data_IF_739886167230
#
_entry.id   IF_739886167230
#
_cell.length_a   1.000
_cell.length_b   1.000
_cell.length_c   1.000
_cell.angle_alpha   90.00
_cell.angle_beta   90.00
_cell.angle_gamma   90.00
#
_symmetry.space_group_name_H-M   'P 1'
#
loop_
_entity.id
_entity.type
_entity.pdbx_description
1 polymer ?
#
# COMPACT_ATOMS: atom_id res chain seq x y z
N UNK A 1 -0.27 4.86 -7.73
CA UNK A 1 0.89 3.64 -7.70
C UNK A 1 1.09 2.88 -9.27
N UNK A 2 2.03 2.57 -9.17
CA UNK A 2 2.71 1.76 -10.47
C UNK A 2 2.68 0.44 -9.92
N UNK A 3 1.86 -0.74 -10.40
CA UNK A 3 1.31 -2.35 -10.48
C UNK A 3 2.39 -2.56 -11.82
N UNK A 4 2.96 -3.53 -11.77
CA UNK A 4 4.06 -3.73 -12.68
C UNK A 4 2.91 -3.70 -14.30
N UNK A 5 3.81 -2.43 -14.81
CA UNK A 5 3.18 -1.98 -15.76
C UNK A 5 4.16 -2.25 -17.20
N UNK A 6 4.13 -2.80 -18.12
CA UNK A 6 4.77 -2.40 -19.33
C UNK A 6 4.84 -1.66 -20.32
N UNK A 7 4.09 -0.32 -19.46
CA UNK A 7 4.22 0.72 -20.95
C UNK A 7 5.45 1.35 -20.94
N UNK A 8 5.46 2.00 -22.56
CA UNK A 8 6.55 2.49 -23.17
C UNK A 8 7.44 3.57 -21.96
N UNK A 9 6.38 3.48 -20.68
CA UNK A 9 7.26 4.99 -19.55
C UNK A 9 8.10 3.91 -18.91
N UNK A 10 7.14 3.01 -18.59
CA UNK A 10 8.12 2.33 -17.67
C UNK A 10 8.95 1.28 -18.02
N UNK A 11 9.19 0.60 -19.46
CA UNK A 11 10.44 0.66 -20.51
C UNK A 11 10.95 1.49 -20.54
N UNK A 12 11.22 2.50 -20.28
CA UNK A 12 12.32 3.67 -20.78
C UNK A 12 12.66 4.16 -19.03
N UNK A 13 11.99 4.05 -18.03
CA UNK A 13 12.45 4.19 -16.57
C UNK A 13 13.53 3.35 -16.02
N UNK A 14 13.17 1.70 -17.00
CA UNK A 14 13.72 0.22 -16.25
C UNK A 14 15.45 0.85 -17.60
N UNK A 15 15.18 1.03 -18.60
CA UNK A 15 16.23 1.39 -19.67
C UNK A 15 16.91 2.09 -18.93
N UNK A 16 16.47 3.51 -18.53
CA UNK A 16 17.37 4.13 -17.86
C UNK A 16 17.94 3.72 -16.41
N UNK A 17 17.50 2.84 -15.41
CA UNK A 17 18.60 2.34 -14.68
C UNK A 17 19.10 0.88 -14.94
N UNK A 18 19.37 0.69 -16.12
CA UNK A 18 19.99 -0.23 -16.95
C UNK A 18 19.90 -1.69 -17.41
N UNK A 19 18.37 -1.66 -17.39
CA UNK A 19 17.78 -3.28 -17.53
C UNK A 19 17.58 -3.35 -19.52
N UNK A 20 17.35 -4.43 -19.67
CA UNK A 20 17.31 -4.88 -20.87
C UNK A 20 15.51 -4.68 -20.78
N UNK A 21 14.80 -3.88 -21.17
CA UNK A 21 13.71 -3.34 -21.17
C UNK A 21 12.89 -4.46 -22.00
N UNK A 22 13.56 -4.21 -22.64
CA UNK A 22 12.49 -5.23 -24.45
C UNK A 22 12.63 -6.29 -24.59
N UNK A 23 13.70 -7.20 -23.92
CA UNK A 23 13.82 -8.39 -23.76
C UNK A 23 12.99 -8.88 -22.55
N UNK A 24 12.96 -8.19 -21.40
CA UNK A 24 12.03 -8.14 -19.99
C UNK A 24 10.57 -8.74 -20.31
N UNK A 25 10.19 -7.77 -21.35
CA UNK A 25 8.71 -6.89 -21.74
C UNK A 25 8.49 -8.52 -22.55
N UNK A 26 9.36 -8.86 -23.46
CA UNK A 26 8.69 -10.12 -24.34
C UNK A 26 9.20 -11.16 -23.89
N UNK A 27 9.96 -11.61 -22.81
CA UNK A 27 9.91 -12.93 -21.89
C UNK A 27 8.92 -12.93 -20.90
N UNK A 28 8.56 -12.10 -20.63
CA UNK A 28 6.73 -11.79 -19.69
C UNK A 28 5.79 -11.58 -20.51
N UNK A 29 5.52 -11.24 -21.45
CA UNK A 29 4.24 -11.45 -22.06
C UNK A 29 4.40 -13.06 -22.97
N UNK A 30 5.57 -13.48 -23.04
CA UNK A 30 5.63 -15.23 -23.85
C UNK A 30 5.04 -16.06 -22.12
N UNK A 31 5.74 -15.61 -20.96
CA UNK A 31 5.06 -16.23 -19.37
C UNK A 31 3.37 -16.08 -19.27
N UNK A 32 3.27 -15.04 -19.42
CA UNK A 32 1.90 -14.35 -19.68
C UNK A 32 0.98 -15.41 -21.03
N UNK A 33 1.60 -15.10 -21.76
CA UNK A 33 0.62 -16.32 -22.51
C UNK A 33 0.61 -17.81 -22.85
N UNK A 34 1.32 -18.49 -22.22
CA UNK A 34 1.80 -19.51 -21.42
C UNK A 34 0.51 -19.77 -20.83
N UNK A 35 0.16 -19.03 -19.64
CA UNK A 35 -0.52 -18.97 -18.37
C UNK A 35 -2.14 -19.08 -18.65
N UNK A 36 -2.28 -17.77 -20.01
CA UNK A 36 -3.69 -17.15 -20.41
C UNK A 36 -4.43 -18.57 -21.35
N UNK A 37 -3.24 -19.34 -22.21
CA UNK A 37 -3.60 -20.10 -22.96
C UNK A 37 -4.03 -21.59 -22.43
N UNK A 38 -3.02 -22.08 -21.18
CA UNK A 38 -3.58 -23.85 -21.35
C UNK A 38 -2.74 -23.58 -19.62
N UNK A 39 -1.58 -23.06 -19.07
CA UNK A 39 -1.45 -24.14 -17.53
C UNK A 39 -0.85 -22.95 -16.54
N UNK A 40 -1.39 -23.14 -15.75
CA UNK A 40 -1.23 -22.48 -14.26
C UNK A 40 0.59 -22.57 -13.56
N UNK A 41 0.94 -22.68 -14.27
CA UNK A 41 2.50 -22.81 -14.09
C UNK A 41 3.37 -22.36 -12.88
N UNK A 42 2.55 -21.20 -12.46
CA UNK A 42 2.68 -20.61 -11.19
C UNK A 42 1.76 -20.67 -9.86
N UNK A 43 1.17 -21.69 -10.22
CA UNK A 43 0.50 -22.07 -9.14
C UNK A 43 0.94 -22.82 -8.02
N UNK A 44 0.45 -21.75 -6.49
CA UNK A 44 1.73 -22.69 -5.40
C UNK A 44 2.96 -21.83 -5.88
N UNK A 45 3.20 -21.58 -6.19
CA UNK A 45 5.10 -20.62 -6.19
C UNK A 45 4.71 -19.24 -5.23
N UNK A 46 5.55 -19.51 -4.69
CA UNK A 46 5.43 -18.27 -3.69
C UNK A 46 6.18 -16.48 -4.55
N UNK A 47 5.57 -15.68 -4.89
CA UNK A 47 5.85 -14.46 -5.03
C UNK A 47 6.61 -14.23 -4.40
N UNK A 48 7.94 -13.83 -4.85
CA UNK A 48 9.35 -13.38 -4.11
C UNK A 48 9.80 -13.22 -5.36
N UNK A 49 10.66 -11.36 -5.01
CA UNK A 49 11.52 -10.35 -6.36
C UNK A 49 12.88 -11.85 -6.35
N UNK A 50 12.96 -12.69 -5.80
CA UNK A 50 14.02 -13.71 -6.14
C UNK A 50 13.65 -14.68 -6.85
N UNK A 51 12.57 -15.30 -6.43
CA UNK A 51 11.79 -16.06 -7.20
C UNK A 51 11.68 -15.39 -9.03
N UNK A 52 11.45 -14.03 -9.17
CA UNK A 52 11.13 -13.68 -9.98
C UNK A 52 12.51 -13.02 -10.81
N UNK A 53 13.44 -12.86 -10.51
CA UNK A 53 14.85 -12.77 -10.94
C UNK A 53 15.18 -14.64 -11.38
N UNK A 54 15.15 -15.32 -11.03
CA UNK A 54 15.28 -16.65 -11.08
C UNK A 54 14.00 -17.29 -12.23
N UNK A 55 13.20 -16.85 -12.55
CA UNK A 55 12.42 -17.00 -13.65
C UNK A 55 12.64 -15.83 -14.65
N UNK A 56 13.09 -14.79 -14.63
CA UNK A 56 13.23 -13.58 -15.55
C UNK A 56 14.91 -12.93 -15.47
N UNK A 57 15.35 -13.45 -14.88
CA UNK A 57 16.85 -12.85 -14.81
C UNK A 57 16.53 -11.50 -13.71
N UNK A 58 18.15 -10.92 -14.10
CA UNK A 58 18.18 -9.51 -12.47
C UNK A 58 17.45 -8.23 -13.40
N UNK A 59 17.38 -8.40 -14.57
CA UNK A 59 16.53 -7.13 -15.25
C UNK A 59 14.94 -7.04 -14.55
N UNK A 60 14.35 -8.07 -13.98
CA UNK A 60 12.96 -7.55 -13.18
C UNK A 60 13.13 -7.25 -12.12
N UNK A 61 14.29 -6.96 -11.37
CA UNK A 61 14.48 -6.61 -10.34
C UNK A 61 15.11 -5.00 -10.48
N UNK A 62 15.54 -4.87 -11.40
CA UNK A 62 15.54 -3.27 -11.63
C UNK A 62 14.70 -2.41 -12.15
N UNK A 63 13.93 -3.61 -12.87
CA UNK A 63 12.72 -2.86 -13.46
C UNK A 63 11.80 -2.77 -11.90
N UNK A 64 11.51 -3.15 -11.28
CA UNK A 64 10.97 -3.18 -9.84
C UNK A 64 11.48 -1.76 -9.46
N UNK A 65 12.71 -1.73 -9.14
CA UNK A 65 13.33 -0.60 -8.07
C UNK A 65 13.23 0.73 -9.05
N UNK A 66 13.38 0.54 -9.96
CA UNK A 66 12.65 1.66 -11.17
C UNK A 66 11.52 2.66 -10.91
N UNK A 67 10.59 1.58 -10.52
CA UNK A 67 9.09 1.77 -10.64
C UNK A 67 8.88 2.55 -9.15
N UNK A 68 9.46 2.36 -8.17
CA UNK A 68 10.09 2.25 -6.55
C UNK A 68 10.75 4.03 -6.56
N UNK A 69 11.50 4.14 -7.25
CA UNK A 69 12.20 5.06 -7.59
C UNK A 69 11.65 6.61 -8.27
N UNK A 70 10.23 6.20 -9.02
CA UNK A 70 9.70 6.71 -9.82
C UNK A 70 8.57 7.12 -9.21
N UNK A 71 8.11 6.41 -8.23
CA UNK A 71 6.89 6.58 -6.79
C UNK A 71 7.35 7.78 -6.73
N UNK A 72 8.35 7.28 -5.68
CA UNK A 72 9.51 8.16 -4.43
C UNK A 72 9.90 9.92 -5.52
N UNK A 73 10.12 10.09 -5.91
CA UNK A 73 10.63 11.11 -7.21
C UNK A 73 9.29 12.02 -7.30
N UNK A 74 8.07 11.01 -7.65
CA UNK A 74 7.19 11.55 -7.81
C UNK A 74 6.33 12.41 -6.70
N UNK A 75 7.01 11.32 -5.60
CA UNK A 75 6.03 12.18 -4.03
C UNK A 75 6.93 13.28 -3.52
N UNK A 76 7.84 13.24 -4.11
CA UNK A 76 9.20 14.19 -3.13
C UNK A 76 8.35 15.66 -4.20
N UNK A 77 8.21 15.67 -5.29
CA UNK A 77 7.84 16.56 -6.34
C UNK A 77 6.45 17.57 -5.85
N UNK A 78 5.68 16.33 -5.98
CA UNK A 78 4.14 16.68 -4.76
C UNK A 78 4.12 17.39 -3.40
N UNK A 79 5.29 17.10 -2.41
CA UNK A 79 5.22 16.90 -1.42
C UNK A 79 5.54 18.67 -1.23
N UNK A 80 6.73 18.88 -2.29
CA UNK A 80 7.04 20.24 -2.29
C UNK A 80 6.33 21.05 -3.11
N UNK A 81 5.66 21.05 -3.64
CA UNK A 81 4.11 21.65 -4.56
C UNK A 81 3.40 22.02 -3.16
N UNK A 82 2.75 20.92 -2.49
CA UNK A 82 2.07 21.03 -1.68
C UNK A 82 2.25 21.82 -0.33
N UNK A 83 3.66 21.91 0.02
CA UNK A 83 3.51 22.86 0.77
C UNK A 83 3.99 24.34 0.72
N UNK A 84 4.58 24.62 -0.95
CA UNK A 84 4.71 25.66 -1.37
C UNK A 84 2.93 25.97 -1.45
N UNK A 85 2.13 25.34 -1.41
CA UNK A 85 0.63 26.22 -1.26
C UNK A 85 0.12 25.97 0.06
N UNK A 86 0.84 25.52 0.71
CA UNK A 86 0.27 25.50 2.67
C UNK A 86 0.07 24.27 3.27
N UNK A 87 -0.31 23.55 2.12
CA UNK A 87 -0.72 22.14 2.06
C UNK A 87 0.02 20.85 2.79
N UNK A 88 -0.18 20.12 3.35
CA UNK A 88 0.79 18.79 3.43
C UNK A 88 0.15 17.53 2.83
N UNK A 89 0.80 17.08 1.96
CA UNK A 89 0.80 15.77 1.31
C UNK A 89 0.48 14.53 2.35
N UNK A 90 -0.82 13.74 2.29
CA UNK A 90 -0.90 12.58 2.35
C UNK A 90 -1.31 11.46 2.01
N UNK A 91 -0.59 9.90 2.29
CA UNK A 91 -0.63 9.35 0.76
C UNK A 91 -1.68 8.26 1.43
N UNK A 92 -2.13 7.53 1.01
CA UNK A 92 -3.37 6.85 1.17
C UNK A 92 -2.85 4.95 0.76
N UNK A 93 -2.52 5.03 1.51
CA UNK A 93 -2.32 3.17 1.75
C UNK A 93 -3.04 2.18 1.25
N UNK A 94 -2.78 1.23 0.09
CA UNK A 94 -3.41 -0.09 -0.29
C UNK A 94 -2.97 -0.80 0.06
N UNK A 95 -2.41 -1.32 1.52
CA UNK A 95 -1.72 -2.47 2.24
C UNK A 95 -2.17 -3.44 2.24
N UNK A 96 -3.73 -3.20 2.89
CA UNK A 96 -4.34 -4.19 3.25
C UNK A 96 -4.54 -5.48 1.96
N UNK A 97 -4.61 -4.72 0.79
CA UNK A 97 -4.39 -6.10 -0.19
C UNK A 97 -3.05 -6.52 -0.93
N UNK A 98 -2.11 -6.35 -0.37
CA UNK A 98 -1.25 -6.75 -0.70
C UNK A 98 -0.02 -7.57 0.48
N UNK A 99 -0.92 -8.25 1.27
CA UNK A 99 -0.26 -9.29 2.27
C UNK A 99 0.84 -8.27 3.54
N UNK A 100 0.88 -7.44 3.23
CA UNK A 100 2.08 -6.71 4.43
C UNK A 100 2.68 -5.35 3.72
N UNK A 101 3.47 -4.60 4.54
CA UNK A 101 4.72 -3.39 3.98
C UNK A 101 5.52 -4.31 3.30
N UNK A 102 6.07 -5.33 3.75
CA UNK A 102 7.20 -6.14 2.79
C UNK A 102 7.03 -6.42 1.14
N UNK A 103 5.93 -6.47 1.10
CA UNK A 103 5.16 -6.76 -0.33
C UNK A 103 4.75 -5.63 -1.25
N UNK A 104 5.12 -4.12 -0.83
CA UNK A 104 4.53 -2.83 -1.46
C UNK A 104 5.45 -2.60 -2.79
N UNK A 105 6.35 -3.05 -2.68
CA UNK A 105 6.96 -3.13 -4.19
C UNK A 105 6.28 -3.86 -5.49
N UNK A 106 4.88 -4.96 -5.03
CA UNK A 106 4.26 -5.13 -6.13
C UNK A 106 3.30 -4.17 -6.37
N UNK A 107 3.19 -3.11 -5.92
CA UNK A 107 2.44 -1.96 -6.07
C UNK A 107 3.45 -0.51 -6.74
N UNK A 108 4.68 -0.76 -6.86
CA UNK A 108 5.74 -0.01 -6.86
C UNK A 108 6.19 0.88 -5.57
N UNK A 109 6.02 0.45 -4.09
CA UNK A 109 6.02 1.41 -3.10
C UNK A 109 7.13 1.08 -2.51
N UNK A 110 8.46 1.77 -2.19
CA UNK A 110 9.04 1.67 -1.25
C UNK A 110 8.56 2.46 0.05
N UNK A 111 7.93 1.70 1.43
CA UNK A 111 7.62 2.34 2.20
C UNK A 111 8.37 3.30 3.24
N UNK A 112 9.54 2.62 3.28
CA UNK A 112 10.71 2.65 3.91
C UNK A 112 11.36 4.54 3.29
N UNK A 113 11.57 4.59 2.15
CA UNK A 113 11.86 5.93 1.38
C UNK A 113 10.46 6.85 1.18
N UNK A 114 9.43 5.82 1.19
CA UNK A 114 7.75 6.89 0.97
C UNK A 114 7.62 7.44 2.15
N UNK A 115 8.12 6.90 3.66
CA UNK A 115 8.07 7.92 4.85
C UNK A 115 8.72 9.19 5.23
N UNK A 116 9.69 9.28 4.39
CA UNK A 116 10.57 9.92 4.27
C UNK A 116 10.29 11.61 3.42
N UNK A 117 9.50 11.13 2.31
CA UNK A 117 9.28 12.13 1.09
C UNK A 117 7.42 12.47 1.41
N UNK A 118 6.87 11.50 2.46
CA UNK A 118 5.66 12.63 2.63
C UNK A 118 5.08 12.55 3.86
N UNK A 119 4.06 13.49 4.27
CA UNK A 119 3.90 14.13 5.49
C UNK A 119 3.70 12.94 6.30
N UNK A 120 2.15 12.11 5.74
CA UNK A 120 1.61 11.27 6.64
C UNK A 120 0.86 9.81 5.95
N UNK A 121 0.83 9.32 6.48
CA UNK A 121 0.70 7.83 5.98
C UNK A 121 -0.70 7.45 6.25
N UNK A 122 -1.85 7.48 5.42
CA UNK A 122 -3.13 6.66 5.50
C UNK A 122 -3.14 5.29 5.33
N UNK A 123 -3.36 5.22 6.74
CA UNK A 123 -3.41 3.54 6.47
C UNK A 123 -4.98 2.85 6.39
N UNK A 124 -5.14 1.96 5.42
CA UNK A 124 -6.58 1.60 5.65
C UNK A 124 -6.63 0.11 6.69
N UNK A 125 -7.14 0.32 7.86
CA UNK A 125 -7.26 -0.81 8.06
C UNK A 125 -8.97 -1.49 8.14
N UNK A 126 -9.16 -1.94 6.93
CA UNK A 126 -10.13 -2.30 6.29
C UNK A 126 -10.16 -4.43 6.95
N UNK A 127 -10.37 -3.93 8.35
CA UNK A 127 -9.86 -5.59 8.60
C UNK A 127 -11.59 -5.84 9.41
N UNK A 128 -11.71 -7.63 9.41
CA UNK A 128 -12.68 -8.18 9.94
C UNK A 128 -12.93 -8.61 11.24
N UNK A 129 -11.11 -8.25 12.05
CA UNK A 129 -11.26 -8.63 13.47
C UNK A 129 -10.27 -7.26 14.06
N UNK A 130 -10.31 -6.82 14.76
CA UNK A 130 -9.58 -6.54 16.09
C UNK A 130 -7.83 -6.73 16.03
N UNK A 131 -8.22 -8.06 15.76
CA UNK A 131 -6.85 -8.36 16.02
C UNK A 131 -5.68 -8.25 15.14
N UNK A 132 -6.56 -8.69 13.40
CA UNK A 132 -6.07 -8.18 12.27
C UNK A 132 -5.77 -6.56 12.58
N UNK A 133 -6.32 -5.55 12.80
CA UNK A 133 -6.09 -3.98 13.27
C UNK A 133 -4.82 -4.08 13.84
N UNK A 134 -4.62 -4.80 14.71
CA UNK A 134 -3.30 -4.56 15.80
C UNK A 134 -1.89 -4.94 15.08
N UNK A 135 -2.30 -6.60 14.42
CA UNK A 135 -1.54 -7.06 13.38
C UNK A 135 -0.89 -6.06 12.39
N UNK A 136 -1.86 -5.63 11.67
CA UNK A 136 -1.64 -4.72 10.56
C UNK A 136 -1.32 -3.16 11.19
N UNK A 137 -1.97 -2.48 12.07
CA UNK A 137 -0.51 -1.79 12.77
C UNK A 137 0.78 -1.89 13.35
N UNK A 138 0.74 -3.39 13.39
CA UNK A 138 2.40 -3.51 14.23
C UNK A 138 3.11 -3.50 12.60
N UNK A 139 2.71 -4.26 11.98
CA UNK A 139 3.34 -4.46 10.72
C UNK A 139 3.98 -2.80 10.11
N UNK A 140 2.78 -2.25 9.93
CA UNK A 140 3.07 -0.51 9.57
C UNK A 140 4.30 -0.28 10.40
N UNK A 141 4.14 -0.32 12.02
CA UNK A 141 4.67 0.54 12.87
C UNK A 141 6.31 0.11 12.56
N UNK A 142 6.48 -1.56 11.82
CA UNK A 142 7.74 -2.27 11.76
C UNK A 142 9.11 -1.37 10.93
N UNK A 143 8.35 -0.69 10.04
CA UNK A 143 8.55 0.19 8.79
C UNK A 143 8.75 1.61 9.24
N UNK A 144 7.40 2.78 9.53
CA UNK A 144 7.04 3.80 10.25
C UNK A 144 7.49 4.22 11.44
N UNK A 145 8.22 4.27 12.09
CA UNK A 145 9.25 4.26 13.31
C UNK A 145 8.69 5.34 14.17
N UNK A 146 7.38 6.00 13.50
CA UNK A 146 6.73 7.19 13.99
C UNK A 146 5.20 7.50 13.86
N UNK A 147 4.35 6.37 15.46
CA UNK A 147 2.96 6.26 15.14
C UNK A 147 2.15 7.97 14.75
N UNK A 148 2.85 8.96 14.97
CA UNK A 148 2.21 10.38 14.56
C UNK A 148 2.06 10.74 13.00
N UNK A 149 2.46 9.90 12.77
CA UNK A 149 2.80 10.19 10.78
C UNK A 149 1.90 9.04 10.42
N UNK A 150 1.14 8.10 11.24
CA UNK A 150 0.28 7.12 10.82
C UNK A 150 -1.25 7.79 11.07
N UNK A 151 -1.88 7.97 9.77
CA UNK A 151 -3.51 7.86 10.25
C UNK A 151 -4.25 6.93 9.59
N UNK A 152 -4.50 6.61 10.89
CA UNK A 152 -5.71 4.95 11.07
C UNK A 152 -7.07 5.20 9.94
N UNK A 153 -7.48 4.78 9.09
CA UNK A 153 -8.67 4.64 8.47
C UNK A 153 -9.45 3.73 8.70
N UNK A 154 -10.51 3.46 9.56
CA UNK A 154 -11.42 2.63 9.81
C UNK A 154 -12.84 3.04 9.02
N UNK A 155 -13.64 1.67 8.81
CA UNK A 155 -15.25 1.56 8.29
C UNK A 155 -16.00 1.69 9.46
N UNK A 156 -16.90 2.19 9.67
CA UNK A 156 -17.38 2.27 11.01
C UNK A 156 -18.92 1.14 10.66
N UNK A 157 -19.30 0.25 9.59
CA UNK A 157 -20.09 0.10 9.15
C UNK A 157 -19.78 -1.43 9.05
N UNK A 158 -20.52 -2.61 8.27
CA UNK A 158 -20.36 -3.98 7.47
C UNK A 158 -19.58 -3.81 6.45
N UNK A 159 -18.79 -4.73 6.30
CA UNK A 159 -18.72 -5.61 6.56
C UNK A 159 -17.53 -5.34 8.09
N UNK A 160 -17.19 -4.49 8.15
CA UNK A 160 -15.67 -4.33 8.42
C UNK A 160 -16.32 -3.80 10.10
N UNK A 161 -17.26 -3.46 10.46
CA UNK A 161 -17.85 -3.22 11.60
C UNK A 161 -19.41 -3.56 11.91
N UNK A 162 -19.85 -4.14 13.19
CA UNK A 162 -21.38 -4.68 13.58
C UNK A 162 -21.76 -3.67 14.42
N UNK A 163 -21.00 -3.02 15.38
CA UNK A 163 -21.89 -2.77 16.06
C UNK A 163 -20.77 -1.22 16.90
N UNK A 164 -21.35 -0.27 17.91
CA UNK A 164 -20.34 0.60 18.41
C UNK A 164 -19.96 0.11 19.06
N UNK A 165 -19.76 -1.01 20.30
CA UNK A 165 -19.32 -1.66 20.90
C UNK A 165 -17.26 -2.08 20.19
N UNK A 166 -17.77 -2.52 19.23
CA UNK A 166 -16.32 -3.15 18.61
C UNK A 166 -15.72 -1.84 17.70
N UNK A 167 -16.57 -0.43 17.05
CA UNK A 167 -15.79 0.40 16.77
C UNK A 167 -14.96 0.91 17.91
N UNK A 168 -15.74 1.30 18.75
CA UNK A 168 -14.87 1.73 20.07
C UNK A 168 -13.65 0.99 20.23
N UNK A 169 -13.26 -0.59 20.43
CA UNK A 169 -12.78 -1.57 20.78
C UNK A 169 -11.85 -0.89 19.60
N UNK A 170 -11.75 -0.73 18.19
CA UNK A 170 -10.98 -1.25 16.94
C UNK A 170 -9.80 0.52 17.68
N UNK A 171 -10.63 1.91 17.61
CA UNK A 171 -10.32 2.97 18.01
C UNK A 171 -9.30 2.82 18.68
N UNK A 172 -9.67 1.89 20.09
CA UNK A 172 -8.87 2.14 21.50
C UNK A 172 -7.44 1.13 21.44
N UNK A 173 -7.81 -0.03 20.08
CA UNK A 173 -6.63 -0.68 19.95
C UNK A 173 -5.69 0.08 19.21
N UNK A 174 -5.56 1.26 18.35
CA UNK A 174 -5.05 2.36 17.05
C UNK A 174 -4.39 3.33 18.34
N UNK A 175 -4.90 3.75 19.40
CA UNK A 175 -4.78 4.75 20.22
C UNK A 175 -3.51 4.32 21.37
N UNK A 176 -4.33 2.87 21.81
CA UNK A 176 -3.07 2.06 22.47
C UNK A 176 -1.71 1.84 22.04
N UNK A 177 -1.55 1.49 21.03
CA UNK A 177 -0.24 1.28 20.03
C UNK A 177 0.29 2.66 19.50
N UNK A 178 -0.30 4.16 19.46
CA UNK A 178 0.33 4.98 19.66
C UNK A 178 -0.46 5.66 18.08
N UNK A 179 -1.21 5.04 17.55
CA UNK A 179 -2.02 5.67 16.00
C UNK A 179 -2.66 6.39 16.79
N UNK A 180 -3.18 8.10 17.06
CA UNK A 180 -4.12 8.39 17.81
C UNK A 180 -4.54 9.61 16.35
N UNK A 181 -4.29 9.86 15.38
CA UNK A 181 -4.76 10.28 13.97
C UNK A 181 -5.91 8.97 13.44
N UNK A 182 -7.37 9.35 13.56
CA UNK A 182 -8.27 8.30 13.41
C UNK A 182 -9.21 8.73 12.83
N UNK A 183 -9.32 8.58 11.45
CA UNK A 183 -10.32 9.31 10.06
C UNK A 183 -11.19 7.96 9.85
N UNK A 184 -12.24 8.02 8.88
CA UNK A 184 -13.28 7.44 8.65
C UNK A 184 -13.74 7.36 7.43
N UNK A 185 -13.85 6.36 6.70
CA UNK A 185 -14.05 6.10 5.17
C UNK A 185 -15.52 5.37 5.07
N UNK A 186 -16.27 6.05 3.55
CA UNK A 186 -17.39 5.59 3.08
C UNK A 186 -18.54 6.24 3.69
N UNK A 187 -18.34 7.50 4.08
CA UNK A 187 -19.75 8.21 4.43
C UNK A 187 -20.73 8.48 3.81
N UNK A 188 -20.99 7.99 2.39
CA UNK A 188 -22.10 8.05 1.65
C UNK A 188 -23.13 7.05 2.08
N UNK A 189 -22.42 5.95 2.99
CA UNK A 189 -23.58 4.58 3.24
C UNK A 189 -23.29 4.78 4.26
N UNK A 190 -23.06 5.87 4.90
CA UNK A 190 -23.25 5.57 7.05
C UNK A 190 -24.62 6.02 7.53
N UNK A 191 -25.13 5.58 7.68
CA UNK A 191 -26.78 5.54 8.49
C UNK A 191 -26.33 6.27 9.63
N UNK A 192 -27.41 7.54 10.54
CA UNK A 192 -27.50 8.09 11.53
C UNK A 192 -27.07 7.50 13.01
N UNK A 193 -26.96 6.26 12.87
CA UNK A 193 -26.53 5.77 13.92
C UNK A 193 -24.95 5.69 13.65
N UNK A 194 -24.25 5.03 12.53
CA UNK A 194 -22.56 5.07 12.76
C UNK A 194 -22.11 6.20 12.90
N UNK A 195 -22.75 7.77 12.56
CA UNK A 195 -22.28 8.64 13.06
C UNK A 195 -22.27 8.45 14.39
N UNK A 196 -23.35 8.26 15.36
CA UNK A 196 -23.53 8.16 16.62
C UNK A 196 -22.12 7.20 17.05
N UNK A 197 -21.83 6.12 16.67
CA UNK A 197 -20.77 5.48 16.86
C UNK A 197 -19.48 5.93 16.65
N UNK A 198 -19.22 6.32 15.83
CA UNK A 198 -17.94 7.34 15.60
C UNK A 198 -17.87 8.45 16.94
N UNK A 199 -18.89 9.01 16.37
CA UNK A 199 -18.95 10.02 17.96
C UNK A 199 -17.86 8.93 19.47
N UNK A 200 -19.01 8.63 19.65
CA UNK A 200 -18.88 7.85 20.85
C UNK A 200 -17.61 6.77 21.07
N UNK A 201 -16.81 6.42 19.94
CA UNK A 201 -15.55 6.09 19.60
C UNK A 201 -14.30 6.87 19.87
N UNK A 202 -14.81 8.33 19.72
CA UNK A 202 -13.43 9.18 19.97
C UNK A 202 -12.94 9.79 20.83
N UNK A 203 -14.43 9.72 21.58
CA UNK A 203 -14.51 10.26 22.92
C UNK A 203 -13.39 9.24 24.47
#
# INVERSE_FOLDING_TARGET
MLGFCLCIYCQSAAESAGADAKKLVFEISAALDKVIKDTDIWLGKELSIDNLVTIFGIDIKTWISSQELTLIDLNTKLTKSAHSAGATLRWVGQLPFIDGLDQSWRIGINPTELTQVVDVIEALFYCQSTSEIIELAQNYLSVIQSPEKITGILRPTYPDNSSQSELTKRVNALKNIGITNIDFYLFDVWRERDLEWIKQSLI
#
